data_IF_377457420758
#
_entry.id   IF_377457420758
#
_cell.length_a   1.000
_cell.length_b   1.000
_cell.length_c   1.000
_cell.angle_alpha   90.00
_cell.angle_beta   90.00
_cell.angle_gamma   90.00
#
_symmetry.space_group_name_H-M   'P 1'
#
loop_
_entity.id
_entity.type
_entity.pdbx_description
1 polymer ?
#
# COMPACT_ATOMS: atom_id res chain seq x y z
N UNK A 1 24.36 10.23 -6.82
CA UNK A 1 23.55 10.58 -7.02
C UNK A 1 22.74 10.38 -5.45
N UNK A 2 22.85 11.22 -4.75
CA UNK A 2 21.87 10.73 -3.50
C UNK A 2 20.33 10.07 -3.44
N UNK A 3 20.09 9.35 -2.77
CA UNK A 3 18.79 8.57 -3.05
C UNK A 3 17.58 9.47 -2.21
N UNK A 4 17.02 10.06 -3.41
CA UNK A 4 15.71 11.23 -2.66
C UNK A 4 14.42 10.20 -1.30
N UNK A 5 15.45 9.89 -0.53
CA UNK A 5 14.42 9.53 0.90
C UNK A 5 13.00 10.34 0.57
N UNK A 6 12.02 9.34 0.81
CA UNK A 6 10.48 9.81 0.77
C UNK A 6 10.67 10.27 2.47
N UNK A 7 9.93 12.07 2.56
CA UNK A 7 9.72 11.62 4.45
C UNK A 7 8.45 11.43 4.25
N UNK A 8 8.05 10.68 5.26
CA UNK A 8 6.85 9.86 5.45
C UNK A 8 5.70 10.78 6.13
N UNK A 9 6.43 12.09 7.17
CA UNK A 9 5.64 12.88 7.58
C UNK A 9 4.66 13.45 6.73
N UNK A 10 5.77 14.16 5.47
CA UNK A 10 4.88 15.09 4.61
C UNK A 10 4.16 14.52 3.57
N UNK A 11 4.00 13.03 3.43
CA UNK A 11 3.87 11.98 2.29
C UNK A 11 1.64 12.18 3.58
N UNK A 12 2.06 11.33 4.84
CA UNK A 12 0.95 11.17 5.51
C UNK A 12 -0.17 12.13 5.67
N UNK A 13 0.95 13.71 5.78
CA UNK A 13 0.19 15.29 5.99
C UNK A 13 -0.48 15.30 4.58
N UNK A 14 0.00 14.90 3.35
CA UNK A 14 -1.02 14.95 2.39
C UNK A 14 -2.19 14.18 2.28
N UNK A 15 -2.23 12.96 2.39
CA UNK A 15 -2.94 12.44 2.47
C UNK A 15 -3.98 12.54 3.70
N UNK A 16 -3.43 12.82 5.06
CA UNK A 16 -4.68 13.67 5.74
C UNK A 16 -5.61 14.41 5.65
N UNK A 17 -5.00 15.08 4.76
CA UNK A 17 -5.43 16.69 3.95
C UNK A 17 -6.30 15.95 2.86
N UNK A 18 -6.31 15.31 2.05
CA UNK A 18 -6.98 15.07 0.78
C UNK A 18 -8.06 14.01 1.40
N UNK A 19 -8.01 13.08 2.55
CA UNK A 19 -9.29 12.92 3.38
C UNK A 19 -10.07 13.48 4.24
N UNK A 20 -9.18 14.44 4.70
CA UNK A 20 -11.05 15.60 5.29
C UNK A 20 -11.28 16.16 4.18
N UNK A 21 -10.93 16.47 3.00
CA UNK A 21 -11.59 17.20 2.35
C UNK A 21 -12.69 16.22 1.23
N UNK A 22 -12.31 15.21 1.14
CA UNK A 22 -13.42 14.01 1.10
C UNK A 22 -14.04 13.71 1.77
N UNK A 23 -14.12 13.65 3.13
CA UNK A 23 -14.91 13.40 4.34
C UNK A 23 -16.54 12.98 4.33
N UNK A 24 -17.18 14.13 3.56
CA UNK A 24 -18.44 14.11 3.44
C UNK A 24 -18.78 13.06 2.75
N UNK A 25 -18.27 13.08 1.37
CA UNK A 25 -17.91 11.74 0.38
C UNK A 25 -18.19 10.51 0.75
N UNK A 26 -16.87 10.69 1.76
CA UNK A 26 -16.14 9.22 2.36
C UNK A 26 -17.69 8.36 3.07
N UNK A 27 -18.49 9.59 3.98
CA UNK A 27 -19.24 9.16 5.03
C UNK A 27 -20.61 8.77 3.71
N UNK A 28 -21.00 9.49 2.95
CA UNK A 28 -22.18 9.39 1.97
C UNK A 28 -21.86 7.87 1.32
N UNK A 29 -20.83 6.97 0.81
CA UNK A 29 -20.53 6.04 0.94
C UNK A 29 -20.83 4.73 1.47
N UNK A 30 -20.87 5.01 2.73
CA UNK A 30 -20.79 4.35 3.61
C UNK A 30 -22.39 4.39 4.06
N UNK A 31 -22.89 3.17 3.26
CA UNK A 31 -24.89 3.17 3.18
C UNK A 31 -25.29 2.43 4.50
N UNK A 32 -24.42 2.19 5.52
CA UNK A 32 -24.78 1.59 6.30
C UNK A 32 -24.84 2.35 8.20
N UNK A 33 -23.59 3.29 8.51
CA UNK A 33 -23.73 4.09 9.17
C UNK A 33 -23.19 5.35 9.11
N UNK A 34 -22.53 5.58 7.88
CA UNK A 34 -22.10 6.69 7.22
C UNK A 34 -20.82 7.52 7.85
N UNK A 35 -20.50 6.69 8.46
CA UNK A 35 -18.94 7.76 9.15
C UNK A 35 -17.89 6.83 8.88
N UNK A 36 -17.51 6.37 7.99
CA UNK A 36 -16.84 5.75 7.36
C UNK A 36 -15.63 6.93 6.92
N UNK A 37 -16.03 8.05 6.28
CA UNK A 37 -14.96 8.85 6.31
C UNK A 37 -14.67 9.49 7.55
N UNK A 38 -15.41 9.45 8.78
CA UNK A 38 -15.06 10.13 10.28
C UNK A 38 -13.72 9.41 10.70
N UNK A 39 -14.15 8.02 10.48
CA UNK A 39 -12.84 6.98 10.61
C UNK A 39 -11.82 6.93 9.60
N UNK A 40 -11.22 7.49 8.76
CA UNK A 40 -11.04 7.88 7.68
C UNK A 40 -9.82 8.95 8.26
N UNK A 41 -10.40 10.04 8.41
CA UNK A 41 -9.96 11.29 8.90
C UNK A 41 -9.17 10.99 10.05
N UNK A 42 -9.70 10.50 11.16
CA UNK A 42 -9.23 9.60 12.57
C UNK A 42 -7.99 9.07 12.32
N UNK A 43 -8.21 8.16 11.80
CA UNK A 43 -6.78 7.34 10.97
C UNK A 43 -5.37 7.87 10.49
N UNK A 44 -5.75 8.60 9.71
CA UNK A 44 -4.72 9.16 8.72
C UNK A 44 -4.04 10.73 9.74
N UNK A 45 -5.33 11.58 10.34
CA UNK A 45 -4.55 12.42 11.39
C UNK A 45 -3.77 11.53 12.73
N UNK A 46 -4.13 10.52 13.13
CA UNK A 46 -2.92 9.66 14.31
C UNK A 46 -1.86 9.65 12.98
N UNK A 47 -2.19 8.39 12.34
CA UNK A 47 -0.64 8.00 11.02
C UNK A 47 0.29 9.53 11.28
N UNK A 48 -0.27 10.48 11.00
CA UNK A 48 0.25 12.08 10.58
C UNK A 48 1.10 12.32 12.29
N UNK A 49 0.43 12.19 13.15
CA UNK A 49 0.95 12.27 14.25
C UNK A 49 2.09 11.81 14.77
N UNK A 50 2.23 10.52 14.46
CA UNK A 50 3.05 9.49 14.77
C UNK A 50 3.96 9.90 14.04
N UNK A 51 4.07 10.16 12.66
CA UNK A 51 5.56 10.36 11.47
C UNK A 51 6.35 11.68 11.90
N UNK A 52 4.96 12.94 12.31
CA UNK A 52 5.47 13.81 13.14
C UNK A 52 6.42 13.18 14.25
N UNK A 53 5.61 12.75 15.93
CA UNK A 53 6.40 12.46 16.32
C UNK A 53 7.70 11.92 16.30
N UNK A 54 7.75 10.93 15.26
CA UNK A 54 8.66 9.96 15.49
C UNK A 54 9.75 10.17 13.93
N UNK A 55 9.74 11.93 13.42
CA UNK A 55 10.40 12.27 11.93
C UNK A 55 11.83 11.79 11.75
N UNK A 56 12.38 11.62 13.58
CA UNK A 56 14.02 11.61 13.18
C UNK A 56 14.66 10.21 13.22
N UNK A 57 13.26 9.52 13.58
CA UNK A 57 13.45 7.81 13.89
C UNK A 57 13.64 7.28 12.03
N UNK A 58 14.19 5.98 12.47
CA UNK A 58 13.99 5.28 10.92
C UNK A 58 12.54 4.44 10.89
N UNK A 59 12.33 4.55 9.55
CA UNK A 59 11.25 4.59 8.74
C UNK A 59 10.14 3.34 9.53
N UNK A 60 11.29 2.40 10.00
CA UNK A 60 10.29 1.26 10.04
C UNK A 60 9.90 1.73 11.51
N UNK A 61 10.55 2.44 12.48
CA UNK A 61 10.09 3.08 13.77
C UNK A 61 8.78 3.90 14.05
N UNK A 62 9.04 4.84 12.90
CA UNK A 62 7.66 5.62 12.57
C UNK A 62 6.40 4.87 12.20
N UNK A 63 6.98 3.90 11.76
CA UNK A 63 5.81 2.63 10.97
C UNK A 63 5.16 2.48 12.58
N UNK A 64 5.78 1.13 13.21
CA UNK A 64 5.77 0.22 14.10
C UNK A 64 4.55 1.37 15.45
N UNK A 65 5.47 2.42 15.31
CA UNK A 65 4.79 3.83 16.51
C UNK A 65 3.40 4.14 16.27
N UNK A 66 3.09 4.47 14.81
CA UNK A 66 1.68 4.45 14.36
C UNK A 66 1.00 3.54 14.51
N UNK A 67 1.37 2.46 13.92
CA UNK A 67 0.65 1.44 14.36
C UNK A 67 0.34 1.08 15.72
N UNK A 68 0.87 1.36 16.21
CA UNK A 68 0.73 0.90 17.97
C UNK A 68 -0.39 2.35 18.52
N UNK A 69 0.17 3.73 17.85
CA UNK A 69 -0.75 4.84 18.38
C UNK A 69 -2.34 4.84 17.97
N UNK A 70 -1.89 3.83 16.66
CA UNK A 70 -3.70 3.96 16.09
C UNK A 70 -4.47 2.64 16.82
N UNK A 71 -3.64 1.73 17.09
CA UNK A 71 -4.71 0.88 17.95
C UNK A 71 -5.01 1.22 19.58
N UNK A 72 -4.12 2.04 19.78
CA UNK A 72 -4.87 2.97 21.38
C UNK A 72 -5.96 4.31 21.00
N UNK A 73 -5.89 4.48 20.19
CA UNK A 73 -6.55 5.93 19.64
C UNK A 73 -8.04 5.26 19.04
N UNK A 74 -8.16 4.20 18.42
CA UNK A 74 -9.63 3.76 17.29
C UNK A 74 -9.41 2.25 16.97
N UNK A 75 -11.16 1.95 17.49
CA UNK A 75 -11.36 0.83 17.03
C UNK A 75 -11.98 -0.08 16.17
N UNK A 76 -12.33 1.21 15.03
CA UNK A 76 -12.77 1.00 14.16
C UNK A 76 -11.72 -0.54 13.07
N UNK A 77 -13.35 -1.00 11.93
CA UNK A 77 -12.60 -1.65 11.27
C UNK A 77 -11.50 -1.52 10.64
N UNK A 78 -11.59 -0.51 9.93
CA UNK A 78 -10.39 0.21 9.20
C UNK A 78 -9.33 0.71 10.04
N UNK A 79 -9.33 1.05 10.93
CA UNK A 79 -8.04 1.63 11.89
C UNK A 79 -7.24 0.03 12.01
N UNK A 80 -8.30 -1.10 12.52
CA UNK A 80 -7.76 -2.46 12.69
C UNK A 80 -6.77 -2.58 11.30
N UNK A 81 -7.46 -2.39 10.35
CA UNK A 81 -6.23 -3.25 9.22
C UNK A 81 -5.09 -2.20 8.79
N UNK A 82 -5.85 -1.16 8.67
CA UNK A 82 -3.95 0.38 9.10
C UNK A 82 -3.57 -0.42 9.76
N UNK A 83 -3.63 -0.63 10.98
CA UNK A 83 -2.65 -0.74 12.05
C UNK A 83 -1.56 -1.85 12.29
N UNK A 84 -2.16 -2.98 11.40
CA UNK A 84 -1.80 -4.38 11.09
C UNK A 84 -1.02 -4.12 10.07
N UNK A 85 -1.19 -3.33 8.74
CA UNK A 85 -0.50 -3.46 7.58
C UNK A 85 1.04 -2.27 8.05
N UNK A 86 0.69 -1.10 9.30
CA UNK A 86 2.14 -0.40 9.67
C UNK A 86 2.26 -1.13 10.45
N UNK A 87 2.14 -1.84 11.15
CA UNK A 87 2.98 -2.71 11.87
C UNK A 87 3.82 -3.91 10.88
N UNK A 88 3.40 -4.51 9.94
CA UNK A 88 3.83 -5.29 8.83
C UNK A 88 4.88 -5.18 8.45
N UNK A 89 4.34 -3.53 7.56
CA UNK A 89 5.49 -2.60 7.08
C UNK A 89 6.41 -2.61 7.79
N UNK A 90 6.35 -2.05 8.83
CA UNK A 90 7.65 -1.78 9.79
C UNK A 90 8.26 -2.92 9.80
N UNK A 91 8.22 -4.40 9.84
CA UNK A 91 8.91 -5.64 9.96
C UNK A 91 9.51 -5.23 9.10
N UNK A 92 8.72 -4.98 7.44
CA UNK A 92 9.66 -5.76 6.30
C UNK A 92 10.56 -4.53 5.75
N UNK A 93 10.49 -3.26 6.47
CA UNK A 93 10.97 -2.27 5.82
C UNK A 93 12.32 -2.06 7.09
N UNK A 94 12.50 -2.80 7.73
CA UNK A 94 13.54 -2.79 8.66
C UNK A 94 14.91 -2.51 8.27
N UNK A 95 15.94 -1.37 8.37
CA UNK A 95 16.71 -1.19 8.25
C UNK A 95 17.00 -0.46 6.32
N UNK A 96 16.32 -0.24 6.12
CA UNK A 96 15.36 0.51 4.72
C UNK A 96 14.94 1.96 4.33
N UNK A 97 15.63 2.51 3.72
CA UNK A 97 14.69 4.03 3.52
C UNK A 97 13.84 3.91 2.73
N UNK A 98 12.90 4.62 2.66
CA UNK A 98 11.76 4.64 2.03
C UNK A 98 12.04 5.07 0.56
N UNK A 99 11.64 5.21 -0.79
CA UNK A 99 12.34 5.36 -2.12
C UNK A 99 11.27 4.89 -3.10
N UNK A 100 11.24 5.72 -4.07
CA UNK A 100 10.25 5.05 -5.28
C UNK A 100 10.51 4.01 -5.96
N UNK A 101 11.51 3.11 -5.41
CA UNK A 101 11.65 1.69 -5.23
C UNK A 101 11.28 0.36 -4.88
N UNK A 102 10.49 1.21 -3.77
CA UNK A 102 9.80 0.45 -2.35
C UNK A 102 8.41 1.48 -2.03
N UNK A 103 7.96 2.09 -2.12
CA UNK A 103 6.84 2.96 -1.87
C UNK A 103 5.60 2.10 -2.25
N UNK A 104 5.29 1.39 -3.43
CA UNK A 104 4.40 0.78 -4.15
C UNK A 104 4.21 -0.54 -3.07
N UNK A 105 5.56 -1.68 -3.14
CA UNK A 105 5.22 -2.33 -2.08
C UNK A 105 4.78 -2.04 -0.52
N UNK A 106 5.05 -0.51 -0.02
CA UNK A 106 4.99 -0.63 1.39
C UNK A 106 3.77 -0.04 1.58
N UNK A 107 2.91 0.69 0.31
CA UNK A 107 1.68 0.91 0.45
C UNK A 107 0.54 -0.40 0.56
N UNK A 108 0.61 -1.06 -0.34
CA UNK A 108 0.49 -2.35 -0.68
C UNK A 108 0.46 -3.50 0.63
N UNK A 109 1.56 -3.00 1.55
CA UNK A 109 1.58 -3.98 3.24
C UNK A 109 0.69 -2.89 4.03
N UNK A 110 0.77 -1.62 3.94
CA UNK A 110 0.13 -0.87 4.84
C UNK A 110 -1.90 -0.73 4.55
N UNK A 111 -2.21 -0.94 3.35
CA UNK A 111 -3.59 -1.25 2.76
C UNK A 111 -4.15 -3.05 3.22
N UNK A 112 -3.40 -3.15 4.02
CA UNK A 112 -3.49 -4.82 4.45
C UNK A 112 -3.48 -5.96 2.92
N UNK A 113 -3.03 -5.52 1.75
CA UNK A 113 -2.87 -6.61 0.99
C UNK A 113 -1.26 -7.39 1.86
N UNK A 114 -1.41 -8.59 1.19
CA UNK A 114 -0.28 -9.53 1.19
C UNK A 114 1.19 -8.88 0.57
N UNK A 115 1.52 -8.04 0.94
CA UNK A 115 3.17 -7.95 0.30
C UNK A 115 3.86 -9.29 1.10
N UNK A 116 4.30 -10.27 0.23
CA UNK A 116 5.34 -11.40 0.82
C UNK A 116 6.53 -10.81 0.11
N UNK A 117 7.52 -10.03 1.19
CA UNK A 117 9.06 -9.51 0.99
C UNK A 117 9.45 -10.45 -0.36
N UNK A 118 9.83 -9.31 -1.40
CA UNK A 118 10.62 -9.81 -2.33
C UNK A 118 11.78 -10.16 -1.73
N UNK A 119 12.80 -11.16 -1.83
CA UNK A 119 13.63 -11.72 -1.25
C UNK A 119 14.79 -10.36 -1.25
N UNK A 120 15.56 -9.97 -0.74
CA UNK A 120 16.85 -9.43 -1.01
C UNK A 120 17.55 -9.99 -1.35
N UNK A 121 17.42 -9.53 -3.30
CA UNK A 121 18.26 -9.79 -3.77
C UNK A 121 19.45 -9.19 -3.79
N UNK A 122 20.54 -10.00 -3.40
CA UNK A 122 21.87 -9.52 -3.84
C UNK A 122 22.00 -9.65 -5.32
N UNK A 123 22.62 -8.41 -5.70
CA UNK A 123 22.93 -8.09 -7.16
C UNK A 123 23.30 -9.02 -7.82
N UNK A 124 22.51 -8.58 -9.49
CA UNK A 124 22.39 -8.23 -10.61
C UNK A 124 21.45 -7.92 -11.33
N UNK A 125 21.81 -6.70 -12.49
CA UNK A 125 20.32 -6.52 -13.43
C UNK A 125 20.12 -7.76 -14.17
N UNK A 126 18.77 -8.19 -14.38
CA UNK A 126 18.09 -8.75 -15.00
C UNK A 126 16.65 -8.71 -15.18
N UNK A 127 16.11 -8.60 -16.57
CA UNK A 127 14.67 -7.71 -16.43
C UNK A 127 13.47 -8.64 -16.35
N UNK A 128 12.37 -7.99 -16.48
CA UNK A 128 11.13 -8.98 -16.67
C UNK A 128 10.73 -10.47 -17.46
N UNK A 129 11.81 -10.63 -17.87
CA UNK A 129 12.18 -11.89 -18.99
C UNK A 129 12.22 -13.24 -18.03
N UNK A 130 13.22 -12.47 -16.75
CA UNK A 130 13.58 -14.16 -16.00
C UNK A 130 12.69 -14.47 -15.14
N UNK A 131 11.80 -14.16 -14.75
CA UNK A 131 10.02 -14.81 -13.95
C UNK A 131 9.65 -15.12 -15.40
N UNK A 132 10.03 -14.84 -16.49
CA UNK A 132 8.82 -15.68 -17.92
C UNK A 132 9.77 -17.03 -17.62
N UNK A 133 11.10 -17.01 -17.80
CA UNK A 133 11.93 -17.97 -18.02
C UNK A 133 11.90 -19.04 -16.63
N UNK A 134 11.94 -18.83 -15.35
CA UNK A 134 11.28 -19.57 -14.53
C UNK A 134 10.12 -20.05 -14.60
N UNK A 135 9.27 -19.60 -15.10
CA UNK A 135 7.47 -20.14 -14.99
C UNK A 135 7.71 -21.05 -15.82
N UNK A 136 8.50 -21.18 -17.53
CA UNK A 136 8.71 -22.04 -18.54
C UNK A 136 9.18 -23.44 -17.73
N UNK A 137 10.05 -23.06 -17.30
CA UNK A 137 10.94 -24.22 -16.19
C UNK A 137 10.07 -25.21 -15.23
N UNK A 138 9.70 -24.35 -14.77
CA UNK A 138 8.80 -25.09 -13.61
C UNK A 138 7.39 -25.90 -14.26
N UNK A 139 6.89 -25.40 -15.65
CA UNK A 139 5.72 -26.30 -15.94
C UNK A 139 6.60 -27.86 -17.12
N UNK A 140 7.56 -27.87 -17.08
CA UNK A 140 8.93 -29.33 -17.59
C UNK A 140 8.64 -29.97 -16.87
N UNK A 141 9.13 -30.12 -15.63
CA UNK A 141 8.91 -31.05 -15.03
C UNK A 141 9.68 -31.25 -13.54
N UNK A 142 8.95 -31.67 -12.46
CA UNK A 142 9.66 -32.45 -11.38
C UNK A 142 9.04 -32.28 -9.78
N UNK A 143 8.41 -32.97 -9.45
CA UNK A 143 7.91 -33.39 -8.01
C UNK A 143 8.31 -32.67 -6.91
N UNK A 144 7.09 -31.96 -5.91
CA UNK A 144 7.26 -31.73 -4.73
C UNK A 144 8.24 -31.28 -3.72
N UNK A 145 7.91 -30.26 -3.53
CA UNK A 145 8.30 -29.74 -1.65
C UNK A 145 7.58 -28.89 -1.29
N UNK A 146 7.19 -28.85 -0.29
CA UNK A 146 6.60 -27.13 0.54
C UNK A 146 7.66 -25.61 0.85
N UNK A 147 7.03 -24.87 0.83
CA UNK A 147 7.66 -23.22 1.33
C UNK A 147 8.40 -23.09 0.62
N UNK A 148 7.24 -22.37 -0.28
CA UNK A 148 7.06 -21.06 -1.14
C UNK A 148 6.03 -19.82 -1.09
N UNK A 149 5.63 -19.45 0.31
CA UNK A 149 4.91 -18.46 0.55
C UNK A 149 5.50 -17.47 -0.07
N UNK A 150 5.28 -17.36 -1.90
CA UNK A 150 5.44 -16.40 -2.69
C UNK A 150 3.99 -15.90 -3.19
N UNK A 151 4.06 -15.00 -3.66
CA UNK A 151 2.58 -14.45 -4.23
C UNK A 151 2.06 -15.64 -5.27
N UNK A 152 0.84 -16.02 -4.72
CA UNK A 152 -0.11 -16.80 -5.00
C UNK A 152 -0.52 -16.23 -6.37
N UNK A 153 -0.25 -17.87 -7.31
CA UNK A 153 -0.80 -17.17 -8.85
C UNK A 153 -1.84 -16.53 -9.11
N UNK A 154 -2.83 -17.48 -7.90
CA UNK A 154 -4.73 -16.98 -7.90
C UNK A 154 -4.31 -15.08 -8.17
N UNK A 155 -3.90 -14.69 -6.83
CA UNK A 155 -3.95 -13.23 -6.74
C UNK A 155 -2.89 -12.42 -7.65
N UNK A 156 -1.87 -12.88 -8.27
CA UNK A 156 -1.06 -12.24 -9.39
C UNK A 156 -2.16 -11.88 -10.69
N UNK A 157 -2.55 -13.47 -11.03
CA UNK A 157 -3.49 -13.48 -12.07
C UNK A 157 -5.06 -12.68 -11.92
N UNK A 158 -5.39 -12.42 -10.83
CA UNK A 158 -6.37 -11.53 -10.38
C UNK A 158 -5.91 -10.14 -10.65
N UNK A 159 -4.82 -10.01 -10.37
CA UNK A 159 -4.62 -8.37 -10.52
C UNK A 159 -4.09 -8.41 -11.36
N UNK A 160 -3.61 -9.09 -12.31
CA UNK A 160 -3.16 -9.35 -13.92
C UNK A 160 -4.49 -8.64 -14.62
N UNK A 161 -5.75 -9.43 -14.24
CA UNK A 161 -7.13 -9.27 -14.90
C UNK A 161 -7.72 -7.99 -15.00
N UNK A 162 -7.60 -7.64 -13.39
CA UNK A 162 -8.69 -6.43 -12.92
C UNK A 162 -7.34 -4.72 -13.57
N UNK A 163 -6.13 -5.56 -13.76
CA UNK A 163 -5.58 -4.05 -14.59
C UNK A 163 -6.21 -4.66 -16.01
N UNK A 164 -6.10 -5.46 -17.16
CA UNK A 164 -6.25 -5.54 -18.12
C UNK A 164 -7.80 -5.38 -18.21
N UNK A 165 -8.93 -5.29 -17.33
CA UNK A 165 -9.78 -4.82 -17.68
C UNK A 165 -10.19 -3.48 -17.03
N UNK A 166 -9.49 -2.71 -16.45
CA UNK A 166 -9.12 -1.34 -16.18
C UNK A 166 -9.18 -0.39 -17.50
N UNK A 167 -7.61 -1.13 -18.41
CA UNK A 167 -6.91 -0.80 -19.89
C UNK A 167 -8.28 -0.81 -20.81
N UNK A 168 -8.98 -2.05 -20.48
CA UNK A 168 -9.85 -2.20 -21.76
C UNK A 168 -11.18 -0.90 -21.26
N UNK A 169 -11.48 -0.85 -19.93
CA UNK A 169 -12.18 0.09 -20.09
C UNK A 169 -11.81 1.82 -20.09
N UNK A 170 -11.09 1.84 -20.40
CA UNK A 170 -10.38 3.00 -20.70
C UNK A 170 -9.58 4.35 -19.91
N UNK A 171 -9.11 3.35 -18.99
CA UNK A 171 -8.56 4.15 -17.65
C UNK A 171 -7.24 4.19 -18.09
N UNK A 172 -6.49 5.00 -17.34
CA UNK A 172 -4.75 5.09 -17.63
C UNK A 172 -4.14 4.16 -16.75
N UNK A 173 -2.51 4.55 -17.16
CA UNK A 173 -1.97 2.88 -16.63
C UNK A 173 -2.06 3.17 -14.88
N UNK A 174 -1.90 4.51 -14.52
CA UNK A 174 -2.08 4.76 -12.94
C UNK A 174 -3.17 4.31 -12.32
N UNK A 175 -4.40 5.19 -12.88
CA UNK A 175 -5.29 4.56 -11.87
C UNK A 175 -6.03 2.70 -12.47
N UNK A 176 -5.35 1.87 -13.31
CA UNK A 176 -5.41 0.97 -13.57
C UNK A 176 -4.53 -0.16 -12.17
N UNK A 177 -3.49 0.60 -12.18
CA UNK A 177 -2.40 0.18 -11.24
C UNK A 177 -2.96 0.63 -9.87
N UNK A 178 -3.46 1.59 -9.45
CA UNK A 178 -4.33 2.27 -8.03
C UNK A 178 -5.20 1.23 -8.04
N UNK A 179 -6.39 0.80 -9.01
CA UNK A 179 -7.32 0.07 -9.10
C UNK A 179 -6.96 -2.09 -8.69
N UNK A 180 -6.14 -2.12 -9.11
CA UNK A 180 -5.52 -3.54 -8.99
C UNK A 180 -4.74 -3.50 -7.72
N UNK A 181 -3.73 -2.52 -6.82
CA UNK A 181 -3.47 -2.29 -5.35
C UNK A 181 -4.56 -2.74 -4.71
N UNK A 182 -5.80 -1.87 -4.71
CA UNK A 182 -6.87 -1.59 -3.67
C UNK A 182 -8.00 -2.84 -3.82
N UNK A 183 -8.24 -3.69 -5.18
CA UNK A 183 -8.64 -4.63 -5.23
C UNK A 183 -7.98 -6.06 -4.81
N UNK A 184 -6.65 -5.84 -4.73
CA UNK A 184 -6.00 -7.00 -4.15
C UNK A 184 -5.45 -6.98 -2.63
N UNK A 185 -6.47 -5.62 -2.20
CA UNK A 185 -5.76 -5.31 -0.21
C UNK A 185 -7.27 -6.12 0.34
N UNK A 186 -7.18 -6.12 1.54
CA UNK A 186 -8.60 -6.31 2.33
C UNK A 186 -8.96 -4.66 2.56
N UNK A 187 -8.58 -3.98 2.28
CA UNK A 187 -9.84 -2.53 2.28
C UNK A 187 -10.46 -2.70 0.59
N UNK A 188 -9.96 -3.19 -0.26
CA UNK A 188 -11.09 -4.05 -1.74
C UNK A 188 -12.20 -4.06 -1.28
N UNK A 189 -12.42 -5.22 -0.49
CA UNK A 189 -13.75 -5.79 0.20
C UNK A 189 -14.89 -5.48 0.25
N UNK A 190 -14.93 -4.05 0.39
CA UNK A 190 -16.34 -2.79 0.42
C UNK A 190 -16.26 -1.74 -0.32
N UNK A 191 -17.28 -1.60 -1.11
CA UNK A 191 -17.06 0.04 -1.34
C UNK A 191 -16.35 0.61 -1.18
N UNK A 192 -16.91 1.61 0.26
CA UNK A 192 -16.40 2.88 0.93
C UNK A 192 -14.58 2.48 1.26
N UNK A 193 -14.64 1.36 1.28
CA UNK A 193 -13.20 1.16 2.46
C UNK A 193 -12.07 1.44 0.41
N UNK A 194 -12.91 0.57 -0.80
CA UNK A 194 -12.46 0.87 -1.82
C UNK A 194 -11.97 2.04 -1.90
N UNK A 195 -12.76 2.86 -2.03
CA UNK A 195 -12.99 4.51 -2.62
C UNK A 195 -12.28 5.21 -1.99
N UNK A 196 -11.99 5.16 -0.80
CA UNK A 196 -11.16 5.68 0.43
C UNK A 196 -9.65 5.00 0.49
N UNK A 197 -9.42 3.91 -0.06
CA UNK A 197 -8.02 3.31 -0.52
C UNK A 197 -7.79 3.92 -1.90
N UNK A 198 -8.38 3.74 -2.94
CA UNK A 198 -7.74 4.78 -4.09
C UNK A 198 -7.74 6.34 -3.84
N UNK A 199 -8.24 6.89 -2.61
CA UNK A 199 -7.90 8.66 -2.84
C UNK A 199 -6.67 8.52 -1.98
N UNK A 200 -6.11 7.64 -0.98
CA UNK A 200 -4.96 7.76 -0.61
C UNK A 200 -4.10 7.29 -1.25
N UNK A 201 -4.29 6.26 -1.97
CA UNK A 201 -2.97 5.50 -2.78
C UNK A 201 -2.73 6.96 -4.44
N UNK A 202 -3.67 7.44 -4.73
CA UNK A 202 -3.46 8.24 -5.76
C UNK A 202 -3.15 9.75 -4.77
N UNK A 203 -3.53 9.88 -3.42
CA UNK A 203 -2.75 11.19 -2.90
C UNK A 203 -1.06 11.18 -2.89
N UNK A 204 -0.77 9.94 -3.05
CA UNK A 204 0.57 9.48 -2.31
C UNK A 204 1.24 9.31 -3.60
N UNK A 205 0.79 8.83 -4.86
CA UNK A 205 1.20 8.98 -6.24
C UNK A 205 1.82 10.09 -6.55
N UNK A 206 0.13 11.29 -6.18
CA UNK A 206 0.19 12.49 -6.67
C UNK A 206 1.23 13.60 -6.13
N UNK A 207 1.61 12.99 -4.72
CA UNK A 207 2.78 13.82 -3.88
C UNK A 207 4.06 13.76 -4.47
N UNK A 208 4.55 11.95 -4.80
CA UNK A 208 5.67 11.08 -5.32
C UNK A 208 6.08 12.16 -6.48
N UNK A 209 5.11 12.41 -7.64
CA UNK A 209 5.18 13.22 -9.01
C UNK A 209 5.79 14.50 -8.76
N UNK A 210 5.10 14.85 -7.88
CA UNK A 210 5.45 16.54 -7.53
C UNK A 210 6.41 16.82 -6.84
N UNK A 211 7.07 15.69 -6.07
CA UNK A 211 8.29 15.59 -6.04
C UNK A 211 9.69 15.17 -6.92
N UNK A 212 9.48 14.43 -7.98
CA UNK A 212 10.04 14.15 -8.88
C UNK A 212 10.32 15.52 -10.32
N UNK A 213 9.29 15.93 -10.16
CA UNK A 213 8.88 17.04 -10.72
C UNK A 213 9.44 18.47 -11.02
N UNK A 214 10.18 18.27 -9.92
CA UNK A 214 11.10 19.22 -8.90
C UNK A 214 12.60 19.38 -9.06
#
# INVERSE_FOLDING_TARGET
MGKSQIDLFSLFNQVSKTLKTNQPELNKADSYNNDHGDHMVEIFEVIKQAMQEKKSADPADQLEYAAALLRRKSQSGSAKIYAKGLSQASKQFTGQEINMGNIMPLLQTILGGSAKTAPKSTSAASGAGDLLGSLLTGMAGGKTSEASQGLDLADLLGAGMSYMQAKQSGKGDMEALVGALVGGSQMGSSPHRAQSSELVANTILQGLSAMIGK
#
